data_IF_970107214890
#
_entry.id   IF_970107214890
#
_cell.length_a   1.000
_cell.length_b   1.000
_cell.length_c   1.000
_cell.angle_alpha   90.00
_cell.angle_beta   90.00
_cell.angle_gamma   90.00
#
_symmetry.space_group_name_H-M   'P 1'
#
loop_
_entity.id
_entity.type
_entity.pdbx_description
1 polymer ?
#
# COMPACT_ATOMS: atom_id res chain seq x y z
N UNK A 1 25.59 14.29 8.54
CA UNK A 1 26.32 15.25 8.13
C UNK A 1 25.47 16.14 7.33
N UNK A 2 24.04 16.10 7.11
CA UNK A 2 23.45 17.14 6.11
C UNK A 2 22.52 17.65 7.16
N UNK A 3 22.53 18.94 8.02
CA UNK A 3 21.65 19.86 8.71
C UNK A 3 21.12 20.63 8.42
N UNK A 4 20.99 20.76 7.10
CA UNK A 4 20.61 22.41 6.80
C UNK A 4 20.58 21.79 4.84
N UNK A 5 18.90 21.70 4.22
CA UNK A 5 18.82 20.95 2.89
C UNK A 5 19.42 22.24 1.85
N UNK A 6 19.76 22.31 0.91
CA UNK A 6 20.64 22.93 -0.33
C UNK A 6 19.66 24.57 -0.63
N UNK A 7 18.11 24.56 0.07
CA UNK A 7 17.37 24.82 -0.20
C UNK A 7 16.08 25.18 0.79
N UNK A 8 15.94 26.40 1.11
CA UNK A 8 14.93 26.64 2.32
C UNK A 8 13.68 25.53 2.45
N UNK A 9 13.00 25.57 3.66
CA UNK A 9 11.97 24.49 3.67
C UNK A 9 10.54 25.22 2.81
N UNK A 10 10.44 26.53 3.32
CA UNK A 10 9.18 27.49 2.07
C UNK A 10 9.34 27.17 1.07
N UNK A 11 10.42 27.20 0.51
CA UNK A 11 11.07 26.68 -1.14
C UNK A 11 10.25 25.13 -1.68
N UNK A 12 11.06 24.55 -1.01
CA UNK A 12 10.71 22.83 -0.66
C UNK A 12 8.81 22.86 -0.86
N UNK A 13 8.80 23.28 0.18
CA UNK A 13 7.09 23.06 0.58
C UNK A 13 6.07 23.26 -0.63
N UNK A 14 6.47 25.03 -1.36
CA UNK A 14 6.05 25.10 -2.34
C UNK A 14 6.07 24.50 -3.70
N UNK A 15 7.07 23.24 -3.63
CA UNK A 15 6.96 22.43 -4.90
C UNK A 15 6.23 21.36 -4.62
N UNK A 16 5.48 21.09 -3.53
CA UNK A 16 5.05 19.77 -2.60
C UNK A 16 3.67 19.47 -3.75
N UNK A 17 3.02 20.46 -4.21
CA UNK A 17 1.85 20.16 -5.33
C UNK A 17 2.31 19.63 -6.77
N UNK A 18 3.73 20.03 -7.33
CA UNK A 18 4.06 19.70 -8.39
C UNK A 18 4.96 18.89 -8.40
N UNK A 19 5.57 18.20 -7.46
CA UNK A 19 6.18 17.25 -6.99
C UNK A 19 5.25 15.73 -7.00
N UNK A 20 3.92 15.91 -6.48
CA UNK A 20 2.75 15.23 -6.21
C UNK A 20 2.42 14.85 -7.81
N UNK A 21 1.99 15.66 -8.54
CA UNK A 21 2.28 16.04 -9.94
C UNK A 21 2.54 15.10 -10.99
N UNK A 22 3.94 15.22 -11.30
CA UNK A 22 5.36 14.81 -11.78
C UNK A 22 5.03 13.33 -11.04
N UNK A 23 4.92 13.04 -9.86
CA UNK A 23 4.69 11.55 -9.50
C UNK A 23 3.82 10.68 -9.92
N UNK A 24 2.47 11.61 -9.91
CA UNK A 24 1.32 10.57 -10.77
C UNK A 24 1.39 10.42 -11.94
N UNK A 25 1.89 11.76 -12.91
CA UNK A 25 1.89 11.81 -14.75
C UNK A 25 3.17 10.39 -14.54
N UNK A 26 4.22 10.19 -13.53
CA UNK A 26 5.21 9.00 -14.21
C UNK A 26 4.66 7.42 -13.47
N UNK A 27 3.97 7.85 -12.22
CA UNK A 27 3.52 6.79 -11.97
C UNK A 27 2.56 5.65 -13.11
N UNK A 28 1.60 6.78 -13.55
CA UNK A 28 0.78 6.26 -14.91
C UNK A 28 1.37 6.15 -15.97
N UNK A 29 2.68 6.49 -16.40
CA UNK A 29 3.12 6.36 -17.54
C UNK A 29 4.29 5.07 -17.73
N UNK A 30 4.90 5.27 -16.20
CA UNK A 30 6.00 3.69 -16.76
C UNK A 30 5.22 2.57 -16.15
N UNK A 31 3.83 2.28 -15.16
CA UNK A 31 2.72 1.18 -15.05
C UNK A 31 3.62 0.83 -13.43
N UNK A 32 3.02 1.63 -12.64
CA UNK A 32 3.55 1.53 -11.17
C UNK A 32 3.36 0.36 -10.38
N UNK A 33 2.81 -0.83 -10.92
CA UNK A 33 2.31 -2.33 -10.30
C UNK A 33 2.89 -3.33 -11.20
N UNK A 34 3.55 -3.92 -11.07
CA UNK A 34 4.68 -4.88 -11.64
C UNK A 34 3.49 -5.80 -12.22
N UNK A 35 3.78 -6.51 -13.20
CA UNK A 35 2.47 -7.77 -13.22
C UNK A 35 2.50 -9.33 -13.05
N UNK A 36 3.89 -9.44 -12.25
CA UNK A 36 3.90 -10.03 -10.69
C UNK A 36 2.94 -10.18 -9.72
N UNK A 37 3.09 -8.85 -9.25
CA UNK A 37 1.92 -8.47 -8.01
C UNK A 37 0.62 -8.86 -8.79
N UNK A 38 0.12 -8.01 -9.96
CA UNK A 38 -0.94 -8.04 -10.64
C UNK A 38 -1.13 -9.63 -10.62
N UNK A 39 -0.47 -10.59 -10.78
CA UNK A 39 -0.90 -12.22 -10.97
C UNK A 39 -1.16 -12.60 -9.89
N UNK A 40 -0.41 -12.24 -8.69
CA UNK A 40 -0.17 -12.65 -7.16
C UNK A 40 -1.41 -12.23 -6.64
N UNK A 41 -2.00 -11.15 -7.06
CA UNK A 41 -3.16 -10.81 -6.12
C UNK A 41 -4.94 -11.50 -7.10
N UNK A 42 -4.68 -12.24 -8.31
CA UNK A 42 -5.44 -12.48 -9.17
C UNK A 42 -5.58 -13.69 -8.46
N UNK A 43 -4.12 -14.67 -8.37
CA UNK A 43 -4.28 -16.07 -8.19
C UNK A 43 -5.50 -15.98 -6.48
N UNK A 44 -4.83 -14.80 -5.55
CA UNK A 44 -5.09 -14.80 -3.84
C UNK A 44 -6.76 -14.16 -3.69
N UNK A 45 -7.11 -13.30 -4.80
CA UNK A 45 -8.92 -12.88 -4.76
C UNK A 45 -9.73 -13.47 -4.52
N UNK A 46 -9.98 -15.31 -5.15
CA UNK A 46 -10.91 -16.27 -4.95
C UNK A 46 -10.83 -16.75 -3.58
N UNK A 47 -9.75 -17.10 -2.86
CA UNK A 47 -9.56 -17.59 -1.58
C UNK A 47 -9.44 -16.52 -0.26
N UNK A 48 -9.41 -15.21 -0.67
CA UNK A 48 -8.52 -14.19 0.11
C UNK A 48 -9.28 -13.02 0.19
N UNK A 49 -10.22 -12.11 0.87
CA UNK A 49 -10.60 -10.77 0.76
C UNK A 49 -9.09 -9.89 0.96
N UNK A 50 -9.40 -9.02 0.06
CA UNK A 50 -8.05 -8.36 -0.31
C UNK A 50 -8.24 -6.62 0.51
N UNK A 51 -7.25 -5.82 0.55
CA UNK A 51 -7.49 -4.36 0.77
C UNK A 51 -6.19 -3.66 0.68
N UNK A 52 -6.50 -2.71 0.44
CA UNK A 52 -5.17 -1.67 0.37
C UNK A 52 -5.45 -0.42 1.82
N UNK A 53 -4.35 -0.39 2.18
CA UNK A 53 -4.30 0.54 3.43
C UNK A 53 -2.62 1.54 2.95
N UNK A 54 -3.29 2.66 2.60
CA UNK A 54 -2.02 3.62 2.58
C UNK A 54 -2.25 4.84 3.07
N UNK A 55 -1.14 5.87 3.11
CA UNK A 55 -0.99 7.05 3.90
C UNK A 55 -1.53 8.06 2.84
N UNK A 56 -1.39 8.16 1.67
CA UNK A 56 -1.62 9.02 0.48
C UNK A 56 -3.39 9.12 0.39
N UNK A 57 -3.20 10.14 -0.64
CA UNK A 57 -5.13 10.43 -0.51
C UNK A 57 -5.31 9.12 -1.73
N UNK A 58 -7.04 9.68 -1.92
CA UNK A 58 -7.45 8.79 -2.87
C UNK A 58 -6.92 9.20 -4.11
N UNK A 59 -6.98 10.57 -4.22
CA UNK A 59 -6.93 11.02 -5.65
C UNK A 59 -5.13 10.60 -6.48
N UNK A 60 -4.35 10.48 -5.67
CA UNK A 60 -3.38 10.19 -5.97
C UNK A 60 -2.61 8.43 -6.08
N UNK A 61 -4.02 7.64 -5.73
CA UNK A 61 -3.57 5.89 -5.60
C UNK A 61 -4.92 5.22 -6.14
N UNK A 62 -5.86 5.82 -6.56
CA UNK A 62 -6.98 5.12 -7.14
C UNK A 62 -6.96 5.21 -8.59
N UNK A 63 -6.25 6.04 -9.04
CA UNK A 63 -6.00 5.71 -10.81
C UNK A 63 -5.08 4.87 -10.86
N UNK A 64 -3.95 4.51 -9.94
CA UNK A 64 -3.31 3.70 -10.25
C UNK A 64 -3.40 2.77 -10.17
N UNK A 65 -4.51 2.06 -8.90
CA UNK A 65 -5.11 1.42 -8.51
C UNK A 65 -6.04 0.38 -10.21
N UNK A 66 -6.71 1.11 -10.62
CA UNK A 66 -7.86 1.18 -11.45
C UNK A 66 -6.52 0.84 -13.29
N UNK A 67 -5.62 1.63 -13.28
CA UNK A 67 -5.34 1.48 -14.65
C UNK A 67 -4.41 -0.13 -14.21
N UNK A 68 -3.97 -0.36 -13.02
CA UNK A 68 -3.15 -1.79 -13.53
C UNK A 68 -4.33 -2.97 -13.06
N UNK A 69 -5.22 -2.58 -13.32
CA UNK A 69 -6.92 -3.43 -13.26
C UNK A 69 -7.02 -4.26 -11.77
N UNK A 70 -6.60 -3.84 -10.85
CA UNK A 70 -6.42 -4.67 -9.76
C UNK A 70 -7.22 -3.75 -8.55
N UNK A 71 -8.60 -2.90 -8.74
CA UNK A 71 -9.33 -1.89 -7.96
C UNK A 71 -10.59 -3.13 -7.62
N UNK A 72 -10.99 -3.81 -9.27
CA UNK A 72 -12.14 -4.64 -8.85
C UNK A 72 -11.89 -5.89 -7.74
N UNK A 73 -10.32 -6.32 -7.79
CA UNK A 73 -10.22 -7.11 -6.75
C UNK A 73 -10.33 -6.67 -5.39
N UNK A 74 -10.27 -5.41 -4.86
CA UNK A 74 -10.19 -4.97 -3.15
C UNK A 74 -11.41 -4.80 -3.35
N UNK A 75 -11.64 -5.74 -1.83
CA UNK A 75 -12.78 -5.70 -1.13
C UNK A 75 -12.81 -4.45 -0.22
N UNK A 76 -11.80 -3.66 -0.15
CA UNK A 76 -11.38 -2.52 0.73
C UNK A 76 -10.45 -1.89 0.22
N UNK A 77 -10.57 -0.58 0.33
CA UNK A 77 -9.14 0.67 0.19
C UNK A 77 -9.53 1.60 1.27
N UNK A 78 -8.43 1.60 1.57
CA UNK A 78 -8.44 2.89 2.98
C UNK A 78 -6.65 3.44 2.47
N UNK A 79 -7.61 5.45 2.53
CA UNK A 79 -6.67 6.24 2.13
C UNK A 79 -6.67 7.02 3.17
N UNK A 80 -5.44 7.79 3.27
CA UNK A 80 -5.00 9.35 3.80
C UNK A 80 -6.01 9.44 4.42
N UNK A 81 -7.30 10.15 4.18
CA UNK A 81 -8.12 10.68 4.21
C UNK A 81 -9.32 10.50 4.91
N UNK A 82 -8.95 9.33 5.05
CA UNK A 82 -10.19 8.01 5.48
C UNK A 82 -10.34 8.31 7.28
N UNK A 83 -8.81 8.48 7.37
CA UNK A 83 -8.91 8.32 9.45
C UNK A 83 -8.22 10.16 10.15
N UNK A 84 -8.89 9.91 11.08
CA UNK A 84 -7.86 11.52 11.62
C UNK A 84 -6.25 10.90 12.21
N UNK A 85 -6.13 10.16 12.48
CA UNK A 85 -4.87 9.12 12.63
C UNK A 85 -3.93 8.44 12.12
N UNK A 86 -3.30 9.05 11.60
CA UNK A 86 -2.29 8.23 10.14
C UNK A 86 -1.26 6.94 10.80
N UNK A 87 -0.97 6.37 9.98
CA UNK A 87 0.24 5.33 10.65
C UNK A 87 1.34 6.14 11.49
N UNK A 88 1.88 5.89 12.16
CA UNK A 88 1.69 4.73 13.27
C UNK A 88 0.67 4.23 13.83
N UNK A 89 -0.72 5.06 14.25
CA UNK A 89 -1.83 4.75 14.61
C UNK A 89 -2.78 3.57 13.77
N UNK A 90 -3.43 2.91 15.03
CA UNK A 90 -4.20 1.08 14.38
C UNK A 90 -5.23 1.42 13.37
N UNK A 91 -5.88 3.50 13.68
CA UNK A 91 -6.70 3.16 12.76
C UNK A 91 -7.31 2.88 11.56
N UNK A 92 -6.00 2.59 10.56
CA UNK A 92 -5.63 2.83 9.26
C UNK A 92 -6.30 1.37 8.63
N UNK A 93 -5.70 0.66 9.78
CA UNK A 93 -6.01 -1.27 9.49
C UNK A 93 -7.31 -1.27 10.34
N UNK A 94 -7.77 -0.62 11.26
CA UNK A 94 -9.19 -0.83 11.92
C UNK A 94 -10.33 -1.45 10.71
N UNK A 95 -10.14 0.27 10.32
CA UNK A 95 -10.62 0.83 9.47
C UNK A 95 -11.19 -0.35 8.19
N UNK A 96 -10.13 -0.80 7.52
CA UNK A 96 -9.63 -1.78 6.71
C UNK A 96 -10.71 -3.37 7.44
N UNK A 97 -10.08 -3.83 8.67
CA UNK A 97 -10.20 -5.03 9.19
C UNK A 97 -12.40 -4.55 9.21
N UNK A 98 -13.09 -3.67 9.52
CA UNK A 98 -13.92 -2.92 9.41
C UNK A 98 -14.52 -2.95 7.91
N UNK A 99 -14.43 -2.46 6.78
CA UNK A 99 -14.44 -2.46 5.66
C UNK A 99 -14.54 -4.12 5.32
N UNK A 100 -13.72 -4.82 5.55
CA UNK A 100 -13.79 -6.39 4.76
C UNK A 100 -14.38 -7.11 6.15
N UNK A 101 -15.17 -6.81 6.85
CA UNK A 101 -15.54 -7.81 7.96
C UNK A 101 -15.17 -8.96 8.88
N UNK A 102 -13.58 -8.55 8.89
CA UNK A 102 -12.65 -9.78 9.23
C UNK A 102 -11.48 -8.95 10.01
N UNK A 103 -11.22 -9.44 11.11
CA UNK A 103 -10.01 -9.46 11.71
C UNK A 103 -8.66 -10.16 11.55
N UNK A 104 -9.13 -11.65 10.95
CA UNK A 104 -8.27 -11.91 10.34
C UNK A 104 -7.67 -12.32 9.28
N UNK A 105 -6.50 -11.32 9.19
CA UNK A 105 -5.72 -10.32 8.30
C UNK A 105 -4.25 -10.52 8.55
N UNK A 106 -3.77 -10.49 7.37
CA UNK A 106 -2.35 -10.46 7.05
C UNK A 106 -1.81 -9.25 6.63
N UNK A 107 -0.92 -8.44 7.23
CA UNK A 107 -0.86 -7.20 6.97
C UNK A 107 0.74 -7.60 5.86
N UNK A 108 0.94 -7.10 5.00
CA UNK A 108 2.29 -6.68 4.27
C UNK A 108 2.98 -5.75 3.84
N UNK A 109 3.83 -4.66 4.59
CA UNK A 109 4.35 -3.96 4.70
C UNK A 109 5.92 -3.92 4.69
N UNK A 110 6.35 -2.79 3.72
CA UNK A 110 7.65 -2.31 3.98
C UNK A 110 8.08 -0.99 4.87
N UNK A 111 7.05 -0.30 5.45
CA UNK A 111 7.38 0.82 5.83
C UNK A 111 7.45 1.30 7.51
N UNK A 112 8.27 1.36 8.25
CA UNK A 112 8.58 1.49 9.67
C UNK A 112 6.79 1.51 10.58
N UNK A 113 6.34 2.85 9.77
CA UNK A 113 5.57 3.29 10.58
C UNK A 113 3.96 2.30 10.01
N UNK A 114 4.17 1.96 8.64
CA UNK A 114 3.24 0.87 8.53
C UNK A 114 2.90 -0.42 9.32
N UNK A 115 4.24 -1.28 9.67
CA UNK A 115 4.57 -1.94 10.33
C UNK A 115 4.07 -1.92 11.85
N UNK A 116 4.22 -0.86 12.17
CA UNK A 116 4.20 -0.77 13.78
C UNK A 116 2.53 -0.13 14.04
N UNK A 117 1.58 0.57 13.11
CA UNK A 117 0.55 0.32 13.02
C UNK A 117 -0.26 -0.88 13.08
N UNK A 118 -0.08 -1.95 11.90
CA UNK A 118 -0.48 -2.98 11.55
C UNK A 118 -0.61 -3.82 13.48
N UNK A 119 0.98 -3.66 13.65
CA UNK A 119 1.07 -4.36 15.32
C UNK A 119 0.39 -3.81 16.36
N UNK A 120 -0.03 -2.40 15.97
CA UNK A 120 -1.12 -1.89 17.15
C UNK A 120 -2.72 -2.14 17.07
N UNK A 121 -2.72 -2.70 15.86
CA UNK A 121 -4.31 -3.01 15.17
C UNK A 121 -4.19 -4.71 16.11
N UNK A 122 -3.48 -4.86 16.13
CA UNK A 122 -3.39 -6.48 16.52
C UNK A 122 -4.11 -7.91 15.47
N UNK A 123 -2.77 -7.14 14.46
CA UNK A 123 -2.74 -8.00 13.35
C UNK A 123 -1.36 -8.52 13.11
N UNK A 124 -1.66 -9.75 12.37
CA UNK A 124 -0.58 -10.27 11.78
C UNK A 124 0.42 -9.18 11.22
N UNK A 125 1.74 -9.51 10.90
CA UNK A 125 2.76 -8.27 10.14
C UNK A 125 3.58 -9.33 9.32
N UNK A 126 3.24 -8.99 7.77
CA UNK A 126 4.55 -9.56 7.34
C UNK A 126 5.42 -8.64 6.52
N UNK A 127 6.21 -8.25 7.08
CA UNK A 127 7.54 -7.40 6.81
C UNK A 127 8.27 -7.77 5.29
N UNK A 128 8.55 -6.75 4.26
CA UNK A 128 8.77 -6.82 3.38
C UNK A 128 9.87 -5.86 3.18
N UNK A 129 11.20 -6.16 2.39
CA UNK A 129 11.76 -4.95 1.79
C UNK A 129 12.08 -4.54 0.32
N UNK A 130 11.15 -5.33 -0.38
CA UNK A 130 11.00 -4.89 -2.14
C UNK A 130 10.04 -5.76 -2.29
N UNK A 131 9.75 -5.38 -4.01
CA UNK A 131 8.74 -5.91 -4.65
C UNK A 131 8.89 -7.57 -4.81
N UNK A 132 10.00 -7.92 -5.31
CA UNK A 132 9.91 -9.71 -5.48
C UNK A 132 10.11 -9.67 -4.36
N UNK A 133 10.71 -9.80 -3.21
CA UNK A 133 10.30 -10.83 -1.75
C UNK A 133 9.13 -10.64 -1.39
N UNK A 134 8.12 -9.63 -1.86
CA UNK A 134 7.24 -9.55 -1.28
C UNK A 134 6.13 -10.54 -2.04
N UNK A 135 6.16 -10.55 -3.11
CA UNK A 135 5.74 -11.86 -4.41
C UNK A 135 6.12 -12.96 -3.31
N UNK A 136 7.39 -13.38 -3.12
CA UNK A 136 8.03 -15.04 -3.14
C UNK A 136 7.30 -14.67 -1.59
N UNK A 137 7.71 -14.30 -0.40
CA UNK A 137 6.78 -14.42 0.58
C UNK A 137 5.23 -14.91 0.73
N UNK A 138 4.80 -13.94 0.03
CA UNK A 138 2.99 -13.64 0.24
C UNK A 138 2.86 -14.97 -0.52
N UNK A 139 3.42 -15.40 -1.67
CA UNK A 139 3.00 -17.05 -2.22
C UNK A 139 3.38 -18.04 -1.41
N UNK A 140 4.57 -17.73 -0.36
CA UNK A 140 4.68 -18.74 0.74
C UNK A 140 3.88 -19.00 1.49
N UNK A 141 3.38 -18.03 2.17
CA UNK A 141 2.81 -17.82 3.62
C UNK A 141 1.07 -18.36 2.69
N UNK A 142 0.40 -18.12 1.86
CA UNK A 142 -0.74 -18.45 1.58
C UNK A 142 -1.06 -19.85 0.96
N UNK A 143 0.18 -19.89 0.41
CA UNK A 143 0.02 -21.26 -0.07
C UNK A 143 -0.61 -21.30 -1.67
N UNK A 144 -0.03 -20.53 -2.10
CA UNK A 144 -0.43 -19.92 -3.54
C UNK A 144 1.09 -20.83 -4.84
N UNK A 145 0.60 -22.12 -5.18
CA UNK A 145 1.16 -22.27 -6.03
C UNK A 145 1.47 -22.01 -7.44
N UNK A 146 2.50 -21.95 -8.43
CA UNK A 146 2.63 -22.31 -10.03
C UNK A 146 2.93 -20.34 -10.36
N UNK A 147 2.90 -19.90 -9.74
CA UNK A 147 3.36 -18.43 -9.69
C UNK A 147 4.62 -18.67 -10.23
N UNK A 148 4.43 -18.20 -11.74
CA UNK A 148 6.55 -18.01 -11.98
C UNK A 148 7.05 -16.38 -11.66
N UNK A 149 7.43 -16.59 -10.25
CA UNK A 149 7.95 -15.80 -9.48
C UNK A 149 10.06 -15.10 -9.48
#
# INVERSE_FOLDING_TARGET
NQRTPPVPFEELWAQYPRKKQMFRERMLEAGAIAPEVVELLRALHPEYLLAVVTSSNEVEVRPILERAGILPLLTATVYGGDVVNLKPAPDPYLLAAERTGTRNALVVEDSAPGIASGRAAGLDVLEIHSQSDMCRLVAETCGVRGLRI
#
